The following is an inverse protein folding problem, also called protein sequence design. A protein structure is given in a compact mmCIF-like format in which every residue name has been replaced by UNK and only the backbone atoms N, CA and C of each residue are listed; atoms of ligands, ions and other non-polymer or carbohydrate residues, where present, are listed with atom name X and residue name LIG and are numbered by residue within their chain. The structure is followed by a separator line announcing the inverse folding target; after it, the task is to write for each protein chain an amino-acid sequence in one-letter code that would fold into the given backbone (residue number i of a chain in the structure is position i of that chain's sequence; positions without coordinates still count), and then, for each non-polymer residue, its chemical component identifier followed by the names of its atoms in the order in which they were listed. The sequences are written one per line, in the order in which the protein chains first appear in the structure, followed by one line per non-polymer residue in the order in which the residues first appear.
data_IF_287841670552
#
_entry.id   IF_287841670552
#
_cell.length_a   1.000
_cell.length_b   1.000
_cell.length_c   1.000
_cell.angle_alpha   90.00
_cell.angle_beta   90.00
_cell.angle_gamma   90.00
#
_symmetry.space_group_name_H-M   'P 1'
#
loop_
_entity.id
_entity.type
_entity.pdbx_description
1 polymer ?
#
# COMPACT_ATOMS: atom_id res chain seq x y z
N UNK A 1 29.91 -1.91 -4.60
CA UNK A 1 29.07 -1.43 -3.84
C UNK A 1 27.58 -1.18 -4.88
N UNK A 2 26.70 -2.14 -4.80
CA UNK A 2 25.57 -1.95 -5.68
C UNK A 2 25.09 -0.36 -5.67
N UNK A 3 25.04 0.83 -6.59
CA UNK A 3 24.60 1.76 -6.64
C UNK A 3 22.67 1.39 -7.45
N UNK A 4 21.79 1.32 -6.79
CA UNK A 4 20.46 1.03 -7.37
C UNK A 4 20.32 2.29 -7.88
N UNK A 5 21.12 2.97 -8.78
CA UNK A 5 20.48 4.12 -9.91
C UNK A 5 19.11 4.10 -10.46
N UNK A 6 18.16 4.61 -9.53
CA UNK A 6 16.94 4.75 -9.44
C UNK A 6 16.48 6.09 -10.47
N UNK A 7 16.82 5.69 -11.08
CA UNK A 7 16.48 6.12 -12.72
C UNK A 7 15.18 5.16 -13.71
N UNK A 8 14.41 4.91 -12.56
CA UNK A 8 12.87 4.56 -13.40
C UNK A 8 11.84 5.23 -13.55
N UNK A 9 12.15 5.51 -15.08
CA UNK A 9 10.88 6.48 -16.05
C UNK A 9 9.47 6.81 -15.08
N UNK A 10 9.22 7.99 -15.04
CA UNK A 10 7.67 8.03 -14.03
C UNK A 10 6.09 6.59 -14.30
N UNK A 11 6.85 6.18 -15.48
CA UNK A 11 6.02 4.90 -16.16
C UNK A 11 5.69 4.12 -15.24
N UNK A 12 7.66 3.51 -14.40
CA UNK A 12 7.45 2.02 -14.09
C UNK A 12 6.56 2.43 -12.69
N UNK A 13 6.98 3.44 -11.86
CA UNK A 13 6.34 3.68 -10.55
C UNK A 13 4.70 3.62 -10.94
N UNK A 14 4.39 4.49 -11.89
CA UNK A 14 2.67 4.12 -11.57
C UNK A 14 2.72 2.58 -11.99
N UNK A 15 3.03 2.05 -12.92
CA UNK A 15 2.74 0.54 -13.23
C UNK A 15 3.19 -0.32 -11.63
N UNK A 16 4.29 0.21 -10.99
CA UNK A 16 4.33 -0.62 -9.90
C UNK A 16 3.32 -0.72 -8.86
N UNK A 17 2.82 0.81 -8.54
CA UNK A 17 1.81 1.13 -7.74
C UNK A 17 0.12 0.40 -8.37
N UNK A 18 0.29 0.62 -9.57
CA UNK A 18 -1.25 -0.21 -9.91
C UNK A 18 -1.08 -1.95 -9.53
N UNK A 19 0.15 -2.54 -9.75
CA UNK A 19 0.17 -4.39 -9.83
C UNK A 19 -0.04 -4.26 -8.39
N UNK A 20 0.58 -3.21 -7.92
CA UNK A 20 0.96 -3.35 -6.40
C UNK A 20 -0.69 -3.36 -5.15
N UNK A 21 -1.69 -2.55 -6.44
CA UNK A 21 -3.22 -2.32 -5.99
C UNK A 21 -3.79 -3.01 -6.46
N UNK A 22 -3.62 -3.86 -7.73
CA UNK A 22 -4.57 -4.92 -8.38
C UNK A 22 -4.24 -5.94 -7.70
N UNK A 23 -2.82 -6.65 -7.05
CA UNK A 23 -2.57 -7.78 -6.42
C UNK A 23 -3.26 -7.65 -5.06
N UNK A 24 -3.50 -6.87 -4.19
CA UNK A 24 -4.54 -6.40 -3.03
C UNK A 24 -5.87 -6.74 -3.45
N UNK A 25 -6.23 -6.19 -4.62
CA UNK A 25 -8.04 -6.45 -4.64
C UNK A 25 -8.18 -7.43 -5.59
N UNK A 26 -7.26 -8.53 -6.54
CA UNK A 26 -7.50 -9.49 -6.57
C UNK A 26 -6.96 -10.71 -6.22
N UNK A 27 -6.16 -10.90 -4.99
CA UNK A 27 -5.90 -11.70 -3.82
C UNK A 27 -7.00 -12.40 -3.65
N UNK A 28 -7.72 -11.17 -2.46
CA UNK A 28 -8.77 -11.62 -1.50
C UNK A 28 -10.31 -11.95 -2.45
N UNK A 29 -10.17 -11.34 -3.56
CA UNK A 29 -10.91 -11.67 -4.81
C UNK A 29 -11.32 -13.26 -5.11
N UNK A 30 -9.87 -13.12 -5.55
CA UNK A 30 -9.90 -14.72 -5.81
C UNK A 30 -10.05 -15.95 -4.77
N UNK A 31 -9.69 -15.76 -3.23
CA UNK A 31 -9.33 -16.33 -2.78
C UNK A 31 -10.87 -16.49 -2.00
N UNK A 32 -11.62 -15.28 -2.31
CA UNK A 32 -13.00 -15.48 -1.50
C UNK A 32 -14.24 -16.34 -3.03
N UNK A 33 -13.95 -16.58 -3.98
CA UNK A 33 -14.43 -17.11 -4.69
C UNK A 33 -14.10 -18.75 -4.84
N UNK A 34 -13.02 -18.98 -4.45
CA UNK A 34 -12.99 -20.14 -4.13
C UNK A 34 -13.34 -20.88 -3.17
N UNK A 35 -13.02 -20.13 -2.15
CA UNK A 35 -13.84 -20.76 -0.70
C UNK A 35 -15.00 -20.81 -0.67
N UNK A 36 -15.71 -19.22 -0.81
CA UNK A 36 -16.98 -19.22 -1.12
C UNK A 36 -18.23 -20.30 -2.26
N UNK A 37 -17.35 -20.54 -3.04
CA UNK A 37 -18.02 -22.13 -3.66
C UNK A 37 -17.90 -23.30 -2.94
N UNK A 38 -16.76 -23.77 -2.51
CA UNK A 38 -16.41 -24.72 -1.74
C UNK A 38 -17.79 -24.80 -0.64
N UNK A 39 -18.00 -23.63 0.28
CA UNK A 39 -18.50 -23.44 1.18
C UNK A 39 -20.03 -23.75 0.85
N UNK A 40 -20.46 -22.99 -0.43
CA UNK A 40 -22.15 -23.25 -0.76
C UNK A 40 -22.05 -24.53 -1.35
N UNK A 41 -21.21 -25.17 -2.17
CA UNK A 41 -21.16 -26.88 -2.72
C UNK A 41 -21.34 -27.81 -0.77
N UNK A 42 -20.41 -27.35 -0.39
CA UNK A 42 -20.63 -28.03 1.52
C UNK A 42 -22.29 -28.36 1.91
N UNK A 43 -22.56 -27.08 2.50
CA UNK A 43 -23.96 -26.72 3.20
C UNK A 43 -25.49 -26.21 2.59
N UNK A 44 -24.81 -26.83 0.96
CA UNK A 44 -26.19 -26.62 -0.06
C UNK A 44 -27.09 -25.58 0.10
N UNK A 45 -26.81 -23.90 0.91
CA UNK A 45 -26.98 -22.96 0.61
C UNK A 45 -27.01 -22.65 -0.43
N UNK A 46 -27.64 -21.59 -1.73
CA UNK A 46 -27.64 -21.12 -2.73
C UNK A 46 -28.17 -20.09 -2.64
N UNK A 47 -26.95 -18.88 -3.35
CA UNK A 47 -25.92 -18.50 -2.94
C UNK A 47 -25.26 -17.90 -1.87
N UNK A 48 -25.73 -17.60 -0.79
CA UNK A 48 -25.28 -16.66 0.62
C UNK A 48 -24.18 -16.81 0.98
N UNK A 49 -23.46 -18.21 1.29
CA UNK A 49 -21.90 -17.87 1.86
C UNK A 49 -21.58 -17.64 0.40
N UNK A 50 -21.25 -17.64 -0.52
CA UNK A 50 -20.52 -17.11 -1.38
C UNK A 50 -20.85 -15.88 -1.81
N UNK A 51 -21.90 -15.02 -1.31
CA UNK A 51 -21.98 -13.28 -1.18
C UNK A 51 -21.81 -12.97 0.28
N UNK A 52 -21.57 -13.35 1.57
CA UNK A 52 -20.85 -13.61 2.33
C UNK A 52 -19.08 -12.87 2.54
N UNK A 53 -18.84 -14.59 1.76
CA UNK A 53 -17.45 -14.48 1.40
C UNK A 53 -16.79 -13.39 0.32
N UNK A 54 -17.30 -12.65 -0.15
CA UNK A 54 -16.87 -11.91 -0.90
C UNK A 54 -17.17 -10.60 -0.09
N UNK A 55 -18.78 -9.99 0.44
CA UNK A 55 -18.42 -9.27 1.15
C UNK A 55 -17.23 -9.22 2.17
N UNK A 56 -16.91 -10.04 2.83
CA UNK A 56 -15.89 -10.21 3.81
C UNK A 56 -14.35 -9.71 2.87
N UNK A 57 -14.06 -10.49 1.95
CA UNK A 57 -13.03 -10.14 1.29
C UNK A 57 -13.16 -8.87 1.15
N UNK A 58 -13.87 -8.18 0.41
CA UNK A 58 -14.00 -7.24 -0.18
C UNK A 58 -13.49 -5.68 1.17
N UNK A 59 -14.37 -6.12 2.49
CA UNK A 59 -14.07 -5.29 3.80
C UNK A 59 -12.86 -5.55 4.02
N UNK A 60 -11.62 -6.86 3.77
CA UNK A 60 -10.40 -7.01 3.76
C UNK A 60 -9.60 -6.03 3.06
N UNK A 61 -9.77 -6.22 1.83
CA UNK A 61 -9.32 -5.21 0.50
C UNK A 61 -9.59 -4.02 1.14
N UNK A 62 -10.65 -3.03 1.55
CA UNK A 62 -10.72 -1.71 2.04
C UNK A 62 -10.11 -1.17 2.69
N UNK A 63 -10.00 -2.32 3.98
CA UNK A 63 -9.18 -2.03 5.64
C UNK A 63 -7.59 -2.41 5.15
N UNK A 64 -6.98 -3.14 4.17
CA UNK A 64 -5.56 -3.49 4.03
C UNK A 64 -5.06 -2.48 2.81
N UNK A 65 -5.93 -1.89 2.17
CA UNK A 65 -5.56 -0.79 1.02
C UNK A 65 -5.31 0.00 2.12
N UNK A 66 -6.70 0.88 2.73
CA UNK A 66 -6.52 1.95 3.60
C UNK A 66 -5.13 1.74 4.83
N UNK A 67 -4.72 1.28 5.23
CA UNK A 67 -3.89 0.96 6.20
C UNK A 67 -2.60 0.78 5.81
N UNK A 68 -2.44 0.31 4.47
CA UNK A 68 -0.84 0.37 3.65
C UNK A 68 -1.00 2.23 3.13
N UNK A 69 -2.10 3.00 2.72
CA UNK A 69 -1.94 4.08 2.29
C UNK A 69 -1.28 4.98 3.41
N UNK A 70 -2.03 4.76 4.70
CA UNK A 70 -1.66 5.88 6.22
C UNK A 70 -0.09 5.46 6.56
N UNK A 71 -0.05 4.65 6.61
CA UNK A 71 0.95 4.44 6.81
C UNK A 71 2.09 4.65 5.76
N UNK A 72 2.37 4.56 4.12
CA UNK A 72 3.17 5.06 3.18
C UNK A 72 3.00 6.78 4.00
N UNK A 73 1.75 7.41 3.85
CA UNK A 73 1.76 8.82 4.20
C UNK A 73 2.41 9.28 4.87
N UNK A 74 2.47 8.47 6.18
CA UNK A 74 2.91 9.26 7.84
C UNK A 74 4.15 8.93 7.44
N UNK A 75 4.71 7.65 6.55
CA UNK A 75 6.17 7.85 6.58
C UNK A 75 6.93 8.62 5.45
N UNK A 76 6.17 9.22 4.60
CA UNK A 76 6.14 10.57 3.93
C UNK A 76 6.59 11.42 4.60
N UNK A 77 5.72 11.58 5.48
CA UNK A 77 5.43 13.10 6.31
C UNK A 77 6.89 13.11 7.16
N UNK A 78 7.19 12.08 8.10
CA UNK A 78 8.29 11.61 9.22
C UNK A 78 9.84 11.96 8.08
N UNK A 79 9.86 11.81 6.90
CA UNK A 79 10.60 12.11 6.06
C UNK A 79 10.80 13.49 5.06
N UNK A 80 9.96 14.14 5.27
CA UNK A 80 10.09 15.47 4.86
C UNK A 80 10.45 16.45 5.99
N UNK A 81 9.57 15.78 7.45
CA UNK A 81 9.79 16.81 8.75
C UNK A 81 11.90 16.78 9.08
N UNK A 82 12.42 15.27 9.20
CA UNK A 82 13.70 15.17 9.14
C UNK A 82 14.49 15.96 7.97
N UNK A 83 13.77 16.20 6.76
CA UNK A 83 14.66 16.84 6.04
C UNK A 83 14.99 18.37 5.96
N UNK A 84 13.41 18.46 6.51
CA UNK A 84 13.51 20.40 6.64
C UNK A 84 14.58 20.40 8.12
N UNK A 85 14.32 19.71 9.14
CA UNK A 85 14.74 20.17 10.38
C UNK A 85 16.79 19.91 10.51
N UNK A 86 16.73 18.86 8.99
CA UNK A 86 18.62 19.46 8.47
C UNK A 86 19.20 20.14 7.96
N UNK A 87 17.86 20.88 6.57
CA UNK A 87 18.02 22.06 6.35
C UNK A 87 18.16 23.51 7.09
N UNK A 88 17.66 23.27 7.57
CA UNK A 88 17.42 24.20 9.32
C UNK A 88 18.71 24.34 9.75
N UNK A 89 19.51 23.09 10.11
CA UNK A 89 20.91 22.90 11.00
C UNK A 89 21.55 23.76 10.20
N UNK A 90 21.99 23.21 8.88
CA UNK A 90 23.12 23.54 7.54
C UNK A 90 23.03 25.19 7.56
N UNK A 91 21.83 25.67 7.53
CA UNK A 91 21.63 27.74 6.95
C UNK A 91 22.11 28.08 8.49
N UNK A 92 21.73 27.23 9.79
CA UNK A 92 22.17 28.15 10.87
C UNK A 92 23.88 28.01 11.24
N UNK A 93 24.02 27.05 10.32
CA UNK A 93 25.80 26.48 10.90
C UNK A 93 26.95 27.54 9.75
N UNK A 94 26.32 27.63 8.71
CA UNK A 94 26.85 28.54 7.59
C UNK A 94 27.11 30.15 8.38
N UNK A 95 25.44 30.71 8.78
CA UNK A 95 25.93 32.10 9.62
C UNK A 95 26.41 32.08 11.00
N UNK A 96 26.75 31.06 11.58
CA UNK A 96 27.77 30.91 12.24
C UNK A 96 29.30 31.19 12.21
N UNK A 97 29.68 30.73 10.70
CA UNK A 97 31.39 30.47 10.53
C UNK A 97 31.52 31.26 9.93
N UNK A 98 30.34 32.20 9.32
CA UNK A 98 31.00 33.97 8.01
C UNK A 98 30.89 35.29 9.65
N UNK A 99 30.85 34.93 10.38
CA UNK A 99 31.05 36.19 11.66
C UNK A 99 32.44 35.66 12.08
#
# INVERSE_FOLDING_TARGET
MAEQNNQSGGWQQGLALFIQLSGWLAGPLIIALFLGQWLDRRFATEPWLFLLTTAIAFGITVFGISFQAIKYIKTIEEQLKDKKDIYKQVDNNDRTKNR
#
